data_IF_830320751548
#
_entry.id   IF_830320751548
#
_cell.length_a   1.000
_cell.length_b   1.000
_cell.length_c   1.000
_cell.angle_alpha   90.00
_cell.angle_beta   90.00
_cell.angle_gamma   90.00
#
_symmetry.space_group_name_H-M   'P 1'
#
loop_
_entity.id
_entity.type
_entity.pdbx_description
1 polymer ?
#
# COMPACT_ATOMS: atom_id res chain seq x y z
N UNK A 1 5.34 -9.15 13.42
CA UNK A 1 4.06 -9.79 12.34
C UNK A 1 5.01 -9.59 11.29
N UNK A 2 4.60 -11.05 10.46
CA UNK A 2 5.34 -11.32 9.15
C UNK A 2 4.75 -10.64 8.18
N UNK A 3 5.31 -10.09 7.60
CA UNK A 3 4.94 -8.84 6.22
C UNK A 3 5.65 -8.99 5.09
N UNK A 4 5.08 -9.50 4.23
CA UNK A 4 5.35 -9.29 2.74
C UNK A 4 5.16 -8.56 2.00
N UNK A 5 6.92 -8.28 0.89
CA UNK A 5 6.27 -6.77 0.42
C UNK A 5 6.92 -6.99 -0.82
N UNK A 6 5.98 -6.93 -2.40
CA UNK A 6 6.58 -6.95 -3.63
C UNK A 6 6.44 -5.79 -4.27
N UNK A 7 7.64 -5.41 -4.51
CA UNK A 7 8.21 -4.38 -5.09
C UNK A 7 9.19 -4.11 -3.62
N UNK A 8 10.26 -3.20 -4.86
CA UNK A 8 11.46 -2.68 -4.15
C UNK A 8 11.71 -1.44 -4.62
N UNK A 9 11.03 -0.74 -5.26
CA UNK A 9 10.89 0.59 -5.63
C UNK A 9 11.09 1.95 -4.29
N UNK A 10 10.47 3.13 -4.33
CA UNK A 10 10.67 3.94 -3.46
C UNK A 10 9.40 3.77 -2.47
N UNK A 11 8.36 3.02 -2.90
CA UNK A 11 7.22 2.78 -1.25
C UNK A 11 8.05 1.63 -0.81
N UNK A 12 7.95 0.47 -1.75
CA UNK A 12 8.16 -0.93 -1.06
C UNK A 12 9.12 -1.03 -0.02
N UNK A 13 10.06 -0.25 -1.22
CA UNK A 13 11.71 -0.16 -0.27
C UNK A 13 11.64 0.69 1.06
N UNK A 14 11.26 1.64 0.94
CA UNK A 14 10.79 2.67 2.38
C UNK A 14 10.30 1.84 3.30
N UNK A 15 8.99 1.20 2.98
CA UNK A 15 8.22 0.47 3.98
C UNK A 15 9.43 -0.64 4.44
N UNK A 16 9.66 -1.61 3.63
CA UNK A 16 10.59 -2.52 4.49
C UNK A 16 11.90 -1.94 5.44
N UNK A 17 12.29 -0.37 4.87
CA UNK A 17 13.01 -0.19 6.27
C UNK A 17 12.25 0.12 7.58
N UNK A 18 10.99 1.19 7.29
CA UNK A 18 10.21 1.17 8.48
C UNK A 18 9.29 0.14 9.12
N UNK A 19 9.43 -0.78 8.43
CA UNK A 19 8.83 -2.38 9.17
C UNK A 19 9.74 -2.95 9.77
N UNK A 20 10.32 -2.75 9.22
CA UNK A 20 12.05 -3.38 10.05
C UNK A 20 12.61 -2.70 11.21
N UNK A 21 11.93 -1.43 11.54
CA UNK A 21 12.49 -0.65 12.69
C UNK A 21 11.60 -0.69 14.06
N UNK A 22 10.34 -1.13 13.20
CA UNK A 22 8.97 -1.78 14.27
C UNK A 22 9.28 -3.16 14.76
N UNK A 23 10.63 -4.35 14.38
CA UNK A 23 10.74 -5.47 14.92
C UNK A 23 9.09 -6.19 14.22
N UNK A 24 8.79 -5.86 13.06
CA UNK A 24 8.38 -6.91 11.93
C UNK A 24 9.23 -7.52 11.52
N UNK A 25 9.04 -8.96 10.85
CA UNK A 25 9.44 -9.66 10.32
C UNK A 25 9.16 -9.43 8.75
N UNK A 26 10.44 -9.18 7.75
CA UNK A 26 9.79 -8.61 6.57
C UNK A 26 10.47 -9.64 5.30
N UNK A 27 10.14 -9.92 4.84
CA UNK A 27 10.47 -10.68 3.39
C UNK A 27 10.02 -9.68 2.26
N UNK A 28 10.63 -8.99 1.72
CA UNK A 28 11.00 -8.76 0.35
C UNK A 28 11.52 -9.23 -1.02
N UNK A 29 10.62 -9.37 -1.75
CA UNK A 29 10.51 -9.40 -3.54
C UNK A 29 10.66 -9.03 -4.63
N UNK A 30 11.09 -8.84 -5.53
CA UNK A 30 10.87 -8.35 -7.23
C UNK A 30 10.68 -8.94 -7.89
N UNK A 31 10.21 -8.58 -9.52
CA UNK A 31 10.96 -8.87 -10.35
C UNK A 31 11.93 -9.79 -10.96
N UNK A 32 13.13 -8.93 -10.40
CA UNK A 32 14.08 -9.54 -10.47
C UNK A 32 15.10 -10.25 -10.22
N UNK A 33 14.41 -10.78 -8.75
CA UNK A 33 15.15 -12.16 -7.84
C UNK A 33 15.55 -11.32 -6.64
N UNK A 34 15.93 -12.45 -5.82
CA UNK A 34 16.59 -12.07 -4.86
C UNK A 34 17.82 -11.27 -4.41
N UNK A 35 18.76 -12.01 -5.81
CA UNK A 35 19.52 -11.72 -5.31
C UNK A 35 20.04 -10.04 -5.76
N UNK A 36 19.09 -9.42 -6.39
CA UNK A 36 18.99 -8.13 -6.20
C UNK A 36 18.53 -7.20 -5.24
N UNK A 37 18.19 -7.71 -4.53
CA UNK A 37 17.65 -7.43 -3.14
C UNK A 37 18.91 -7.45 -1.75
N UNK A 38 20.31 -7.62 -2.06
CA UNK A 38 21.56 -7.96 -1.35
C UNK A 38 21.49 -6.72 0.03
N UNK A 39 21.70 -5.77 -0.81
CA UNK A 39 21.99 -4.16 -0.52
C UNK A 39 20.45 -3.84 1.14
N UNK A 40 19.96 -4.03 0.25
CA UNK A 40 18.60 -3.53 1.13
C UNK A 40 18.22 -4.76 2.50
N UNK A 41 18.62 -6.06 2.20
CA UNK A 41 18.36 -6.71 3.28
C UNK A 41 19.61 -6.77 4.04
N UNK A 42 21.00 -6.55 3.54
CA UNK A 42 21.46 -6.36 4.66
C UNK A 42 21.58 -4.78 5.48
N UNK A 43 21.28 -3.60 4.62
CA UNK A 43 20.81 -2.41 5.21
C UNK A 43 19.96 -2.40 6.35
N UNK A 44 18.81 -3.68 6.08
CA UNK A 44 17.23 -3.49 7.18
C UNK A 44 17.25 -4.65 7.73
N UNK A 45 17.63 -5.93 7.93
CA UNK A 45 17.73 -7.06 7.80
C UNK A 45 16.66 -8.27 7.67
N UNK A 46 16.10 -7.56 6.71
CA UNK A 46 14.44 -7.72 6.13
C UNK A 46 15.24 -9.16 5.25
N UNK A 47 14.63 -10.58 4.98
CA UNK A 47 14.69 -11.41 4.31
C UNK A 47 14.32 -10.83 2.59
N UNK A 48 15.75 -11.08 1.72
CA UNK A 48 15.37 -11.00 0.62
C UNK A 48 14.66 -12.52 -0.04
N UNK A 49 13.65 -12.46 -0.51
CA UNK A 49 13.07 -13.54 -0.87
C UNK A 49 12.23 -13.58 -2.41
N UNK A 50 11.98 -14.91 -2.98
CA UNK A 50 10.87 -14.72 -4.05
C UNK A 50 9.87 -14.53 -3.67
N UNK A 51 8.79 -14.00 -4.98
CA UNK A 51 7.08 -13.97 -4.76
C UNK A 51 6.61 -15.08 -3.94
N UNK A 52 7.07 -16.47 -3.66
CA UNK A 52 6.09 -17.30 -2.87
C UNK A 52 6.45 -17.27 -1.50
N UNK A 53 7.34 -17.14 -1.35
CA UNK A 53 8.32 -16.56 -0.47
C UNK A 53 7.58 -15.43 0.21
N UNK A 54 7.56 -14.37 0.43
CA UNK A 54 7.04 -13.05 0.42
C UNK A 54 5.46 -13.23 0.82
N UNK A 55 4.78 -14.40 -0.35
CA UNK A 55 3.76 -14.00 0.52
C UNK A 55 2.86 -15.70 1.02
N UNK A 56 3.48 -16.50 1.08
CA UNK A 56 3.43 -18.04 2.13
C UNK A 56 3.52 -17.70 3.18
N UNK A 57 4.38 -16.89 3.94
CA UNK A 57 4.67 -16.90 5.32
C UNK A 57 4.12 -15.61 6.34
N UNK A 58 3.65 -14.69 5.17
CA UNK A 58 2.95 -13.76 5.77
C UNK A 58 1.94 -13.82 6.24
N UNK A 59 1.76 -12.73 7.46
CA UNK A 59 0.20 -12.51 7.89
C UNK A 59 -0.50 -11.45 6.86
N UNK A 60 0.15 -10.37 6.23
CA UNK A 60 0.05 -9.46 5.42
C UNK A 60 1.10 -9.07 4.25
N UNK A 61 0.01 -8.96 3.37
CA UNK A 61 1.64 -8.62 2.30
C UNK A 61 0.91 -7.44 1.44
N UNK A 62 1.80 -6.49 1.28
CA UNK A 62 2.18 -5.36 0.36
C UNK A 62 2.34 -4.82 -1.13
N UNK A 63 1.17 -4.87 -2.13
CA UNK A 63 2.01 -5.00 -3.12
C UNK A 63 1.96 -2.94 -3.64
N UNK A 64 3.70 -2.84 -4.18
CA UNK A 64 4.02 -1.52 -4.67
C UNK A 64 4.72 -1.86 -5.67
N UNK A 65 3.88 -1.92 -6.65
CA UNK A 65 4.38 -1.85 -8.04
C UNK A 65 3.52 -1.29 -8.85
N UNK A 66 4.19 -1.31 -9.97
CA UNK A 66 3.41 -0.57 -11.31
C UNK A 66 1.98 -1.37 -11.53
N UNK A 67 1.00 -0.82 -11.56
CA UNK A 67 -0.37 -1.41 -11.02
C UNK A 67 -0.41 -2.64 -12.55
N UNK A 68 -0.21 -2.03 -13.61
CA UNK A 68 0.18 -3.12 -14.84
C UNK A 68 0.43 -4.18 -14.74
N UNK A 69 1.62 -4.54 -13.80
CA UNK A 69 1.89 -5.65 -13.35
C UNK A 69 1.42 -6.55 -12.42
N UNK A 70 0.25 -6.16 -12.11
CA UNK A 70 -0.67 -6.62 -10.87
C UNK A 70 -1.62 -8.15 -11.84
N UNK A 71 -1.36 -7.98 -12.99
CA UNK A 71 -2.25 -9.44 -13.80
C UNK A 71 -1.60 -10.46 -13.62
N UNK A 72 0.24 -9.83 -13.67
CA UNK A 72 1.40 -11.42 -14.00
C UNK A 72 1.25 -11.54 -12.55
N UNK A 73 0.97 -11.24 -11.57
CA UNK A 73 0.98 -12.08 -9.94
C UNK A 73 -0.09 -13.15 -10.24
N UNK A 74 0.06 -14.43 -9.27
CA UNK A 74 -0.60 -15.64 -8.86
C UNK A 74 -1.93 -15.34 -8.11
N UNK A 75 -2.93 -15.30 -8.83
CA UNK A 75 -3.96 -14.84 -7.74
C UNK A 75 -3.96 -15.95 -6.61
N UNK A 76 -3.97 -17.03 -6.60
CA UNK A 76 -3.89 -17.93 -5.96
C UNK A 76 -2.74 -18.33 -5.12
N UNK A 77 -1.73 -17.66 -5.11
CA UNK A 77 -1.33 -17.26 -3.90
C UNK A 77 -1.62 -16.11 -2.56
N UNK A 78 -2.45 -15.45 -2.83
CA UNK A 78 -3.06 -14.48 -2.11
C UNK A 78 -4.26 -14.61 -1.40
N UNK A 79 -5.08 -15.92 -1.69
CA UNK A 79 -6.32 -16.67 -1.41
C UNK A 79 -6.47 -16.40 -0.04
N UNK A 80 -7.28 -15.56 0.91
CA UNK A 80 -7.56 -15.24 1.74
C UNK A 80 -6.21 -14.22 2.93
N UNK A 81 -5.71 -14.15 2.43
CA UNK A 81 -4.61 -13.01 1.95
C UNK A 81 -4.97 -11.62 2.61
N UNK A 82 -4.68 -11.45 3.74
CA UNK A 82 -4.42 -9.60 3.83
C UNK A 82 -3.78 -8.41 2.95
N UNK A 83 -4.05 -8.20 1.63
CA UNK A 83 -3.25 -7.78 0.82
C UNK A 83 -3.34 -5.97 0.38
N UNK A 84 -2.53 -5.44 1.05
CA UNK A 84 -2.38 -3.59 0.96
C UNK A 84 -1.69 -3.59 -0.51
N UNK A 85 -2.84 -2.71 -1.10
CA UNK A 85 -2.61 -2.00 -2.77
C UNK A 85 -2.07 -0.85 -2.06
N UNK A 86 -0.73 -0.66 -2.33
CA UNK A 86 -0.10 0.72 -2.37
C UNK A 86 -0.04 1.42 -3.98
N UNK A 87 -0.26 0.68 -5.10
CA UNK A 87 -0.88 1.58 -6.11
C UNK A 87 -1.30 2.63 -6.66
N UNK A 88 -0.90 3.37 -7.48
CA UNK A 88 -1.97 4.36 -8.04
C UNK A 88 -1.54 3.94 -9.54
N UNK A 89 -2.81 3.91 -10.43
CA UNK A 89 -2.77 3.98 -11.69
C UNK A 89 -2.10 5.62 -12.75
N UNK A 90 -1.47 5.55 -13.29
CA UNK A 90 -0.69 6.16 -14.19
C UNK A 90 -0.67 5.82 -15.41
N UNK A 91 -1.55 6.37 -16.55
CA UNK A 91 -1.68 6.04 -18.12
C UNK A 91 0.04 6.15 -18.51
N UNK A 92 0.70 7.04 -18.56
CA UNK A 92 1.98 7.47 -18.99
C UNK A 92 2.97 5.99 -18.45
N UNK A 93 2.84 5.62 -17.26
CA UNK A 93 3.31 4.10 -17.15
C UNK A 93 2.44 2.59 -17.07
N UNK A 94 1.47 2.41 -16.94
CA UNK A 94 0.54 1.88 -16.71
C UNK A 94 0.25 1.48 -18.18
N UNK A 95 -0.35 2.16 -19.38
CA UNK A 95 -0.62 1.54 -20.36
C UNK A 95 -2.04 2.47 -20.00
N UNK A 96 -3.62 2.19 -21.24
CA UNK A 96 -4.54 2.40 -21.25
C UNK A 96 -5.11 1.27 -20.64
N UNK A 97 -5.90 1.39 -19.12
CA UNK A 97 -6.79 0.32 -18.44
C UNK A 97 -7.99 0.77 -19.18
N UNK A 98 -8.57 0.32 -19.90
CA UNK A 98 -9.99 0.83 -19.99
C UNK A 98 -11.12 0.81 -19.36
N UNK A 99 -11.06 -0.14 -17.90
CA UNK A 99 -11.85 0.17 -17.07
C UNK A 99 -11.54 1.27 -15.87
N UNK A 100 -10.18 1.57 -15.89
CA UNK A 100 -10.02 2.74 -15.11
C UNK A 100 -9.90 4.08 -15.94
N UNK A 101 -9.80 4.25 -17.42
CA UNK A 101 -10.33 5.13 -18.00
C UNK A 101 -11.55 5.54 -17.90
N UNK A 102 -12.35 5.08 -18.30
CA UNK A 102 -13.56 5.57 -18.23
C UNK A 102 -14.48 5.43 -16.74
N UNK A 103 -13.61 5.08 -15.55
CA UNK A 103 -13.79 5.05 -14.47
C UNK A 103 -15.43 4.28 -14.19
N UNK A 104 -15.37 2.53 -14.43
CA UNK A 104 -15.73 2.11 -14.25
C UNK A 104 -16.08 1.08 -13.27
N UNK A 105 -14.05 1.28 -13.24
CA UNK A 105 -13.61 0.56 -11.91
C UNK A 105 -12.62 1.36 -10.94
N UNK A 106 -12.71 1.50 -9.93
CA UNK A 106 -11.78 2.27 -9.11
C UNK A 106 -9.77 1.27 -9.53
N UNK A 107 -8.98 1.87 -9.07
CA UNK A 107 -7.46 1.05 -9.38
C UNK A 107 -7.44 0.06 -8.17
N UNK A 108 -7.99 -0.11 -7.00
CA UNK A 108 -7.80 -0.85 -5.95
C UNK A 108 -9.11 -1.75 -5.97
N UNK A 109 -10.07 -1.64 -6.45
CA UNK A 109 -11.62 -2.61 -7.12
C UNK A 109 -10.77 -3.51 -8.28
N UNK A 110 -9.93 -2.59 -9.31
CA UNK A 110 -9.58 -3.48 -10.31
C UNK A 110 -8.07 -4.28 -9.81
N UNK A 111 -7.58 -4.21 -9.22
CA UNK A 111 -6.38 -4.64 -8.32
C UNK A 111 -7.03 -6.12 -7.95
N UNK A 112 -8.33 -5.90 -6.96
CA UNK A 112 -9.04 -6.82 -6.20
C UNK A 112 -9.32 -7.50 -7.13
N UNK A 113 -10.00 -7.22 -8.79
CA UNK A 113 -10.78 -8.32 -9.43
C UNK A 113 -9.08 -9.34 -10.10
N UNK A 114 -8.36 -8.98 -10.11
CA UNK A 114 -6.73 -9.71 -10.39
C UNK A 114 -6.39 -10.54 -9.09
N UNK A 115 -6.40 -9.87 -8.24
CA UNK A 115 -6.19 -11.24 -6.96
C UNK A 115 -7.58 -11.62 -6.26
N UNK A 116 -8.44 -12.22 -6.67
CA UNK A 116 -9.70 -13.05 -6.48
C UNK A 116 -9.12 -13.89 -5.55
N UNK A 117 -10.08 -13.70 -4.37
CA UNK A 117 -9.80 -14.39 -2.98
C UNK A 117 -8.74 -13.67 -1.68
N UNK A 118 -7.93 -12.58 -2.38
CA UNK A 118 -7.84 -11.82 -1.27
C UNK A 118 -8.37 -10.44 -0.59
N UNK A 119 -8.33 -10.08 0.56
CA UNK A 119 -8.96 -8.98 1.18
C UNK A 119 -8.30 -7.74 1.38
N UNK A 120 -8.41 -7.48 -0.20
CA UNK A 120 -7.66 -5.93 0.02
C UNK A 120 -8.06 -4.67 0.38
N UNK A 121 -7.19 -3.83 0.62
CA UNK A 121 -6.95 -2.54 1.31
C UNK A 121 -5.74 -1.41 0.79
N UNK A 122 -6.62 -0.79 0.04
CA UNK A 122 -5.81 0.46 0.18
C UNK A 122 -5.10 1.57 0.82
N UNK A 123 -3.92 1.83 1.08
CA UNK A 123 -3.29 2.38 2.19
C UNK A 123 -1.89 2.74 1.14
N UNK A 124 -1.03 3.88 2.09
CA UNK A 124 0.41 4.58 1.31
C UNK A 124 0.22 5.29 0.31
N UNK A 125 -1.28 5.19 -0.64
CA UNK A 125 -0.70 5.40 -2.38
C UNK A 125 -0.93 6.94 -2.24
N UNK A 126 -1.13 7.80 -1.15
CA UNK A 126 -1.09 8.90 -1.27
C UNK A 126 -0.17 9.85 -0.62
N UNK A 127 0.79 8.74 0.10
CA UNK A 127 2.20 9.62 0.78
C UNK A 127 3.76 9.75 -0.42
N UNK A 128 4.38 10.49 -0.32
CA UNK A 128 5.54 10.51 -0.93
C UNK A 128 6.44 9.69 -0.26
N UNK A 129 7.12 8.89 -0.73
CA UNK A 129 8.25 7.75 -0.35
C UNK A 129 9.40 8.70 0.77
N UNK A 130 9.87 9.61 0.46
CA UNK A 130 10.25 10.59 1.43
C UNK A 130 9.56 10.74 2.65
N UNK A 131 8.40 11.19 2.58
CA UNK A 131 7.69 11.59 3.85
C UNK A 131 7.37 10.91 4.83
N UNK A 132 7.18 9.37 4.06
CA UNK A 132 6.97 7.84 4.88
C UNK A 132 7.98 7.61 5.74
N UNK A 133 9.05 7.92 4.80
CA UNK A 133 10.51 6.93 5.01
C UNK A 133 10.70 8.73 6.83
N UNK A 134 10.36 9.88 6.46
CA UNK A 134 11.03 10.85 7.29
C UNK A 134 9.86 11.10 8.75
N UNK A 135 8.39 11.36 8.48
CA UNK A 135 7.82 12.32 8.84
C UNK A 135 7.18 11.30 9.87
N UNK A 136 7.17 9.71 9.93
CA UNK A 136 6.41 8.88 10.89
C UNK A 136 6.72 9.95 12.72
N UNK A 137 5.52 9.87 13.53
CA UNK A 137 5.42 10.64 14.68
C UNK A 137 4.84 9.19 15.79
N UNK A 138 5.11 9.48 16.96
CA UNK A 138 5.07 8.79 18.10
C UNK A 138 3.83 9.42 18.10
N UNK A 139 2.29 8.04 18.55
CA UNK A 139 1.03 8.22 19.07
C UNK A 139 0.59 9.36 19.91
N UNK A 140 -0.17 10.79 19.57
CA UNK A 140 -0.75 11.40 20.10
C UNK A 140 0.28 12.86 19.93
N UNK A 141 1.39 12.32 18.64
CA UNK A 141 1.82 13.82 18.38
C UNK A 141 0.97 14.80 17.74
N UNK A 142 1.04 16.03 17.74
CA UNK A 142 -0.40 16.69 17.03
C UNK A 142 0.20 17.31 15.80
N UNK A 143 1.15 16.82 14.90
CA UNK A 143 1.73 17.04 13.81
C UNK A 143 1.34 15.68 12.99
N UNK A 144 0.68 14.55 13.29
CA UNK A 144 0.46 13.49 12.34
C UNK A 144 0.33 13.67 11.30
N UNK A 145 1.01 12.87 10.07
CA UNK A 145 0.38 13.21 8.78
C UNK A 145 -0.76 11.94 8.94
N UNK A 146 -2.29 12.44 8.39
CA UNK A 146 -3.36 11.60 7.85
C UNK A 146 -2.91 11.22 6.74
N UNK A 147 -3.09 9.60 6.65
CA UNK A 147 -3.22 8.28 5.85
C UNK A 147 -4.34 7.88 5.32
N UNK A 148 -4.82 7.82 4.20
CA UNK A 148 -6.88 7.42 4.09
C UNK A 148 -6.41 6.04 3.83
N UNK A 149 -7.20 5.10 4.46
CA UNK A 149 -7.04 3.68 4.37
C UNK A 149 -8.75 3.09 3.89
N UNK A 150 -8.72 2.68 2.86
CA UNK A 150 -10.00 1.77 2.03
C UNK A 150 -10.36 0.91 1.73
N UNK A 151 -11.38 -0.15 2.25
CA UNK A 151 -11.51 -1.54 2.30
C UNK A 151 -12.64 -2.17 2.48
N UNK A 152 -13.20 -3.07 1.96
CA UNK A 152 -14.45 -3.66 2.01
C UNK A 152 -14.61 -4.58 3.08
N UNK A 153 -13.63 -5.13 3.24
CA UNK A 153 -13.32 -6.19 4.41
C UNK A 153 -12.72 -4.78 6.00
N UNK A 154 -13.99 -5.25 6.93
CA UNK A 154 -13.31 -4.51 7.89
C UNK A 154 -12.51 -5.00 8.70
N UNK A 155 -12.04 -6.40 9.26
CA UNK A 155 -10.78 -6.95 9.97
C UNK A 155 -9.72 -6.70 9.15
N UNK A 156 -9.45 -6.67 7.72
CA UNK A 156 -8.17 -6.23 7.36
C UNK A 156 -8.16 -4.95 7.45
N UNK A 157 -9.22 -3.90 7.13
CA UNK A 157 -9.26 -2.84 7.73
C UNK A 157 -8.69 -2.07 8.60
N UNK A 158 -8.81 -2.41 9.73
CA UNK A 158 -8.54 -2.25 10.72
C UNK A 158 -7.40 -2.83 11.28
N UNK A 159 -7.17 -3.90 10.91
CA UNK A 159 -5.37 -4.64 10.68
C UNK A 159 -4.48 -3.57 10.01
N UNK A 160 -5.03 -3.10 9.24
CA UNK A 160 -3.95 -2.03 8.05
C UNK A 160 -4.20 -0.76 8.50
N UNK A 161 -5.01 -0.22 9.39
CA UNK A 161 -5.47 0.84 10.48
C UNK A 161 -4.28 0.85 11.30
N UNK A 162 -4.13 0.02 11.86
CA UNK A 162 -2.77 0.06 12.78
C UNK A 162 -1.50 -0.40 12.47
N UNK A 163 -1.88 -0.97 11.97
CA UNK A 163 0.20 -0.86 10.94
C UNK A 163 0.79 0.98 10.60
N UNK A 164 -0.31 1.42 10.49
CA UNK A 164 -0.52 2.95 9.92
C UNK A 164 -0.22 3.31 10.78
N UNK A 165 -1.04 3.20 11.86
CA UNK A 165 -0.57 3.89 13.21
C UNK A 165 0.86 3.66 13.95
N UNK A 166 1.67 2.40 13.73
CA UNK A 166 2.18 1.69 14.11
C UNK A 166 3.68 2.68 13.60
N UNK A 167 3.32 3.02 11.81
CA UNK A 167 4.25 3.32 11.38
C UNK A 167 4.76 5.26 11.79
N UNK A 168 4.03 5.51 12.40
CA UNK A 168 3.73 6.82 13.32
C UNK A 168 2.63 8.15 12.25
N UNK A 169 1.78 7.84 11.80
CA UNK A 169 0.73 8.15 10.78
C UNK A 169 -0.99 7.83 11.18
N UNK A 170 -1.86 8.69 11.46
CA UNK A 170 -2.63 8.71 11.60
C UNK A 170 -3.55 8.07 11.27
N UNK A 171 -4.37 6.78 10.68
CA UNK A 171 -5.26 6.01 9.84
C UNK A 171 -6.44 6.84 9.78
N UNK A 172 -6.91 7.41 8.68
CA UNK A 172 -8.11 7.78 8.11
C UNK A 172 -9.08 6.94 7.32
N UNK A 173 -10.46 6.18 7.99
CA UNK A 173 -10.87 5.40 7.08
C UNK A 173 -11.91 6.50 6.01
N UNK A 174 -11.53 5.88 4.83
CA UNK A 174 -11.52 6.31 3.47
C UNK A 174 -12.48 5.96 2.67
N UNK A 175 -13.50 4.50 3.45
CA UNK A 175 -14.51 3.77 2.78
C UNK A 175 -13.81 2.19 2.36
N UNK A 176 -15.16 2.14 1.36
CA UNK A 176 -14.72 1.12 0.09
C UNK A 176 -13.62 1.27 -0.37
N UNK A 177 -13.74 -0.17 -1.39
CA UNK A 177 -12.36 0.08 -2.55
C UNK A 177 -13.19 1.11 -3.55
N UNK A 178 -14.51 1.03 -3.82
CA UNK A 178 -14.80 1.91 -4.83
C UNK A 178 -14.67 3.05 -4.52
N UNK A 179 -14.87 3.53 -3.65
CA UNK A 179 -14.44 4.76 -2.57
C UNK A 179 -12.94 5.49 -2.75
N UNK A 180 -12.32 4.85 -3.15
CA UNK A 180 -10.70 4.91 -3.11
C UNK A 180 -10.43 5.69 -4.15
N UNK A 181 -11.06 5.52 -4.77
CA UNK A 181 -10.81 6.49 -6.02
C UNK A 181 -10.46 8.58 -5.57
N UNK A 182 -11.19 8.57 -3.86
CA UNK A 182 -10.93 10.00 -3.92
C UNK A 182 -9.47 9.74 -3.29
N UNK A 183 -8.81 9.26 -3.22
CA UNK A 183 -7.43 8.94 -2.50
C UNK A 183 -6.06 8.68 -3.31
N UNK A 184 -6.46 9.03 -5.08
CA UNK A 184 -6.05 8.76 -6.07
C UNK A 184 -5.17 9.93 -6.42
N UNK A 185 -4.16 9.98 -7.43
CA UNK A 185 -3.72 11.02 -8.52
C UNK A 185 -4.79 11.71 -8.90
N UNK A 186 -4.16 13.47 -8.83
CA UNK A 186 -5.31 14.08 -9.06
C UNK A 186 -6.65 14.86 -8.04
N UNK A 187 -6.33 14.19 -6.78
CA UNK A 187 -7.45 14.13 -5.81
C UNK A 187 -6.88 15.63 -4.36
N UNK A 188 -7.60 15.70 -4.21
CA UNK A 188 -6.74 16.65 -2.82
C UNK A 188 -6.01 16.47 -1.94
N UNK A 189 -6.27 14.94 -1.67
CA UNK A 189 -5.29 14.47 -0.56
C UNK A 189 -4.17 13.32 -0.75
N UNK A 190 -3.79 13.59 -2.43
CA UNK A 190 -2.83 12.88 -2.79
C UNK A 190 -1.37 13.90 -2.75
N UNK A 191 -0.25 13.41 -1.86
CA UNK A 191 0.84 14.03 -2.39
C UNK A 191 0.34 15.26 -1.13
N UNK A 192 -0.17 15.35 -0.17
CA UNK A 192 -0.12 16.70 0.45
C UNK A 192 -0.11 16.83 1.72
N UNK A 193 0.68 15.84 2.47
CA UNK A 193 0.64 15.85 4.09
C UNK A 193 -0.29 16.56 5.21
N UNK A 194 -1.70 16.47 4.33
CA UNK A 194 -2.38 16.99 5.38
C UNK A 194 -2.55 15.77 6.83
N UNK A 195 -2.79 16.68 7.91
CA UNK A 195 -3.69 15.60 9.33
C UNK A 195 -4.55 15.36 8.72
N UNK A 196 -5.47 14.43 10.05
CA UNK A 196 -6.52 13.77 9.62
C UNK A 196 -7.58 14.19 9.63
N UNK A 197 -7.60 15.38 10.16
CA UNK A 197 -9.00 16.52 9.58
C UNK A 197 -8.71 16.70 8.27
N UNK A 198 -7.94 17.30 8.03
CA UNK A 198 -7.59 17.73 6.40
C UNK A 198 -7.73 16.38 5.51
N UNK A 199 -7.22 15.52 5.71
CA UNK A 199 -7.51 13.94 4.72
C UNK A 199 -8.95 13.96 4.72
N UNK A 200 -9.92 14.55 6.18
CA UNK A 200 -11.03 13.79 5.70
C UNK A 200 -11.82 15.06 5.07
N UNK A 201 -11.53 16.19 5.43
CA UNK A 201 -12.12 17.23 4.53
C UNK A 201 -11.50 16.90 2.68
N UNK A 202 -10.21 16.92 2.64
CA UNK A 202 -10.05 16.01 1.27
C UNK A 202 -10.98 15.23 0.42
N UNK A 203 -11.11 14.38 1.11
CA UNK A 203 -11.70 12.83 0.90
C UNK A 203 -12.93 13.36 0.48
N UNK A 204 -13.88 14.15 1.32
CA UNK A 204 -15.13 14.84 0.90
C UNK A 204 -15.53 15.91 -0.44
N UNK A 205 -14.01 16.50 -0.21
CA UNK A 205 -13.57 17.77 -1.46
C UNK A 205 -13.48 17.49 -2.89
N UNK A 206 -13.42 15.24 -3.14
CA UNK A 206 -12.67 14.85 -3.91
C UNK A 206 -13.81 15.25 -5.17
N UNK A 207 -13.53 14.63 -6.53
CA UNK A 207 -14.50 14.98 -7.27
C UNK A 207 -14.08 13.88 -8.57
N UNK A 208 -15.10 13.59 -9.01
CA UNK A 208 -14.63 12.32 -9.99
C UNK A 208 -14.30 13.12 -11.39
#
# INVERSE_FOLDING_TARGET
MKIGIIGSGHIGGTLTRRLRTLDHDVTVANSRGPQTLTDLAQETGATAGTLEQAVQDAELVIVAIPLLAVPELPPELFDGKVVVDADNYYPQRDGDIPELLDRSLSSSRWTAEHLKGARVVKAFNNIQAQHLMDNGRPAGAGDRIGLPVAADDADAKQLVMQLVDSLGFDPVDAGTLDESWRQQPDTPVYGTDRDADGVRQGLAEARP
#
